data_IF_641864127768
#
_entry.id   IF_641864127768
#
_cell.length_a   1.000
_cell.length_b   1.000
_cell.length_c   1.000
_cell.angle_alpha   90.00
_cell.angle_beta   90.00
_cell.angle_gamma   90.00
#
_symmetry.space_group_name_H-M   'P 1'
#
loop_
_entity.id
_entity.type
_entity.pdbx_description
1 polymer ?
#
# COMPACT_ATOMS: atom_id res chain seq x y z
N UNK A 1 19.98 22.52 14.54
CA UNK A 1 19.86 22.05 13.41
C UNK A 1 19.11 20.59 13.35
N UNK A 2 18.20 20.37 13.69
CA UNK A 2 18.03 18.83 13.17
C UNK A 2 17.08 18.56 12.45
N UNK A 3 17.32 17.60 11.32
CA UNK A 3 17.21 17.27 10.37
C UNK A 3 15.65 16.66 10.37
N UNK A 4 14.57 17.19 10.08
CA UNK A 4 12.94 16.72 10.29
C UNK A 4 12.42 15.65 9.35
N UNK A 5 13.43 14.52 8.76
CA UNK A 5 13.07 13.56 8.28
C UNK A 5 12.96 12.38 7.87
N UNK A 6 12.58 12.62 9.95
CA UNK A 6 11.77 11.19 9.86
C UNK A 6 9.99 11.28 9.33
N UNK A 7 10.00 10.94 8.55
CA UNK A 7 8.23 11.07 7.77
C UNK A 7 7.16 9.66 8.16
N UNK A 8 6.27 9.85 8.56
CA UNK A 8 5.05 8.44 8.34
C UNK A 8 5.15 7.77 7.21
N UNK A 9 5.06 6.58 7.16
CA UNK A 9 5.07 6.00 5.79
C UNK A 9 3.70 5.54 5.82
N UNK A 10 3.05 5.29 4.75
CA UNK A 10 1.22 5.02 4.73
C UNK A 10 0.99 3.96 3.58
N UNK A 11 0.55 2.93 3.78
CA UNK A 11 0.53 1.85 2.83
C UNK A 11 -1.06 1.37 3.16
N UNK A 12 -1.60 1.58 1.98
CA UNK A 12 -2.69 1.07 1.94
C UNK A 12 -3.45 -0.01 -0.12
N UNK A 13 -3.78 -0.79 0.24
CA UNK A 13 -4.69 -1.25 -0.67
C UNK A 13 -5.99 -1.04 -0.75
N UNK A 14 -6.22 -0.96 -2.52
CA UNK A 14 -7.67 -0.62 -3.09
C UNK A 14 -7.76 -1.99 -2.97
N UNK A 15 -9.15 -2.31 -2.20
CA UNK A 15 -10.17 -3.06 -1.60
C UNK A 15 -9.29 -4.55 -1.97
N UNK A 16 -9.76 -5.20 -0.39
CA UNK A 16 -10.33 -6.77 -0.41
C UNK A 16 -10.20 -7.63 0.47
N UNK A 17 -10.60 -7.83 1.76
CA UNK A 17 -10.19 -8.47 2.52
C UNK A 17 -9.43 -9.66 2.57
N UNK A 18 -8.61 -10.67 3.43
CA UNK A 18 -7.80 -11.61 3.52
C UNK A 18 -8.84 -12.67 4.31
N UNK A 19 -10.13 -13.03 3.84
CA UNK A 19 -10.83 -14.05 3.96
C UNK A 19 -10.60 -15.45 3.24
N UNK A 20 -10.44 -16.46 4.10
CA UNK A 20 -9.50 -17.73 3.71
C UNK A 20 -11.01 -18.46 2.83
N UNK A 21 -10.46 -18.14 1.50
CA UNK A 21 -11.36 -18.75 0.46
C UNK A 21 -10.44 -20.12 0.34
N UNK A 22 -12.08 -21.30 -0.11
CA UNK A 22 -11.76 -22.60 0.16
C UNK A 22 -11.26 -22.77 -1.34
N UNK A 23 -10.56 -23.62 -1.67
CA UNK A 23 -9.85 -24.42 -2.82
C UNK A 23 -11.07 -25.02 -3.59
N UNK A 24 -11.32 -24.36 -5.23
CA UNK A 24 -12.13 -24.76 -5.88
C UNK A 24 -13.87 -23.92 -6.29
N UNK A 25 -13.51 -22.94 -7.53
CA UNK A 25 -14.20 -22.67 -8.18
C UNK A 25 -13.87 -21.73 -9.27
N UNK A 26 -14.07 -21.55 -9.90
CA UNK A 26 -14.60 -20.36 -11.07
C UNK A 26 -13.28 -19.60 -11.68
N UNK A 27 -13.15 -19.85 -12.55
CA UNK A 27 -11.95 -18.97 -14.02
C UNK A 27 -13.00 -17.77 -14.51
N UNK A 28 -12.93 -16.83 -13.66
CA UNK A 28 -13.30 -15.78 -13.40
C UNK A 28 -13.61 -14.63 -14.85
N UNK A 29 -14.28 -15.22 -15.95
CA UNK A 29 -14.27 -14.32 -17.16
C UNK A 29 -14.17 -12.85 -17.38
N UNK A 30 -13.34 -12.38 -15.75
CA UNK A 30 -13.10 -10.98 -15.57
C UNK A 30 -11.92 -11.07 -16.27
N UNK A 31 -10.98 -10.17 -16.77
CA UNK A 31 -9.90 -9.95 -17.93
C UNK A 31 -8.68 -10.05 -16.86
N UNK A 32 -7.27 -9.38 -17.50
CA UNK A 32 -5.94 -9.58 -16.07
C UNK A 32 -6.34 -8.66 -15.22
N UNK A 33 -6.94 -9.38 -13.75
CA UNK A 33 -7.36 -7.85 -12.71
C UNK A 33 -5.63 -8.02 -11.76
N UNK A 34 -5.15 -6.76 -11.78
CA UNK A 34 -3.78 -6.52 -11.45
C UNK A 34 -4.24 -5.12 -10.17
N UNK A 35 -3.34 -5.83 -8.99
CA UNK A 35 -3.64 -5.14 -7.90
C UNK A 35 -2.46 -4.15 -7.56
N UNK A 36 -2.48 -2.76 -7.42
CA UNK A 36 -1.52 -2.04 -7.32
C UNK A 36 -1.57 -1.54 -5.59
N UNK A 37 0.32 -1.77 -5.31
CA UNK A 37 0.41 -1.53 -3.63
C UNK A 37 1.60 -0.34 -3.39
N UNK A 38 0.83 0.66 -2.73
CA UNK A 38 1.31 1.65 -2.79
C UNK A 38 1.98 2.24 -1.33
N UNK A 39 3.18 2.98 -1.19
CA UNK A 39 3.25 3.44 -0.11
C UNK A 39 3.53 4.86 -0.54
N UNK A 40 3.44 5.90 0.58
CA UNK A 40 3.34 7.16 0.39
C UNK A 40 4.25 7.61 1.89
N UNK A 41 4.25 9.12 1.84
CA UNK A 41 5.42 9.79 2.78
C UNK A 41 3.73 9.93 3.60
N UNK A 42 4.53 11.31 4.39
CA UNK A 42 3.53 11.96 5.34
C UNK A 42 2.47 12.81 4.64
N UNK A 43 3.04 13.63 3.33
CA UNK A 43 2.35 14.18 2.50
C UNK A 43 1.50 13.81 1.53
N UNK A 44 1.73 12.45 1.21
CA UNK A 44 0.91 11.55 0.22
C UNK A 44 1.68 11.39 -0.93
N UNK A 45 3.03 11.43 -1.26
CA UNK A 45 3.66 11.60 -1.69
C UNK A 45 4.18 10.34 -2.38
N UNK A 46 4.07 9.75 -3.66
CA UNK A 46 4.54 8.21 -3.83
C UNK A 46 5.67 7.72 -3.63
N UNK A 47 6.74 6.78 -2.61
CA UNK A 47 7.65 6.68 -2.02
C UNK A 47 7.77 5.27 -3.11
N UNK A 48 7.09 4.45 -2.85
CA UNK A 48 6.81 2.92 -3.78
C UNK A 48 5.87 2.79 -4.27
N UNK A 49 5.82 1.66 -5.85
CA UNK A 49 4.69 0.69 -5.92
C UNK A 49 4.53 -0.40 -6.38
N UNK A 50 3.96 -0.96 -6.01
CA UNK A 50 4.31 -2.19 -6.81
C UNK A 50 2.89 -2.65 -7.24
N UNK A 51 2.71 -3.67 -8.38
CA UNK A 51 2.26 -4.35 -9.19
C UNK A 51 1.72 -5.60 -8.96
N UNK A 52 0.98 -6.46 -8.83
CA UNK A 52 0.26 -7.69 -8.81
C UNK A 52 -0.39 -8.10 -9.01
N UNK A 53 -0.46 -9.41 -9.55
CA UNK A 53 -1.64 -10.04 -9.89
C UNK A 53 -2.89 -10.09 -8.97
N UNK A 54 -4.38 -9.90 -9.52
CA UNK A 54 -5.42 -9.45 -8.50
C UNK A 54 -5.40 -10.52 -7.58
N UNK A 55 -5.61 -11.68 -7.42
CA UNK A 55 -5.61 -12.82 -6.41
C UNK A 55 -4.18 -12.54 -5.63
N UNK A 56 -3.52 -12.00 -5.46
CA UNK A 56 -2.41 -12.00 -4.86
C UNK A 56 -2.69 -11.36 -3.10
N UNK A 57 -2.77 -11.42 -2.06
CA UNK A 57 -3.05 -11.33 -0.65
C UNK A 57 -2.05 -10.12 -1.01
N UNK A 58 -2.95 -8.82 0.16
CA UNK A 58 -1.95 -7.67 0.35
C UNK A 58 -0.91 -7.73 1.34
N UNK A 59 -0.99 -8.82 2.34
CA UNK A 59 -0.03 -8.88 3.03
C UNK A 59 1.60 -9.54 2.59
N UNK A 60 1.70 -10.59 1.30
CA UNK A 60 3.21 -10.69 1.13
C UNK A 60 3.52 -10.13 0.52
N UNK A 61 2.91 -8.66 0.45
CA UNK A 61 3.75 -7.21 -0.75
C UNK A 61 4.16 -6.45 0.19
N UNK A 62 3.55 -6.57 1.23
CA UNK A 62 3.70 -5.46 2.33
C UNK A 62 5.18 -5.03 2.63
N UNK A 63 5.93 -6.73 2.70
CA UNK A 63 7.31 -6.84 3.46
C UNK A 63 8.34 -5.72 2.15
N UNK A 64 7.57 -6.46 1.12
CA UNK A 64 8.75 -5.28 -0.18
C UNK A 64 8.21 -3.54 -0.22
N UNK A 65 7.10 -3.91 -0.04
CA UNK A 65 6.86 -2.19 -0.28
C UNK A 65 7.44 -1.53 1.20
N UNK A 66 8.03 -2.13 1.95
CA UNK A 66 8.50 -1.05 3.35
C UNK A 66 9.88 -1.44 3.33
N UNK A 67 10.31 -2.31 2.99
CA UNK A 67 11.47 -2.69 2.66
C UNK A 67 12.95 -1.74 2.31
N UNK A 68 13.84 -0.78 3.62
CA UNK A 68 14.59 0.03 3.09
C UNK A 68 14.00 1.42 3.29
N UNK A 69 12.69 1.60 3.56
CA UNK A 69 12.43 2.73 4.02
C UNK A 69 12.59 3.03 5.59
N UNK A 70 13.32 4.17 5.63
CA UNK A 70 13.50 5.10 6.91
C UNK A 70 12.56 5.81 7.33
N UNK A 71 11.64 5.50 8.06
CA UNK A 71 10.37 6.16 8.62
C UNK A 71 10.59 5.82 10.27
N UNK A 72 9.41 6.35 10.81
CA UNK A 72 8.97 6.20 12.12
C UNK A 72 8.11 5.75 12.75
N UNK A 73 7.08 6.25 11.58
CA UNK A 73 5.88 5.28 11.66
C UNK A 73 5.55 4.65 10.90
N UNK A 74 4.98 3.52 10.59
CA UNK A 74 4.67 2.49 9.47
C UNK A 74 2.83 3.11 9.83
N UNK A 75 2.00 3.31 8.49
CA UNK A 75 0.42 3.38 8.64
C UNK A 75 -0.14 2.81 8.03
N UNK A 76 -0.90 1.61 7.86
CA UNK A 76 -1.47 0.68 7.07
C UNK A 76 -2.68 0.53 7.98
N UNK A 77 -3.40 -0.34 7.00
CA UNK A 77 -5.09 -0.91 6.97
C UNK A 77 -4.88 -1.90 7.91
N UNK A 78 -5.80 -2.56 8.31
CA UNK A 78 -5.96 -3.84 9.10
C UNK A 78 -6.02 -4.97 8.32
N UNK A 79 -5.64 -4.90 7.13
CA UNK A 79 -5.30 -6.20 5.99
C UNK A 79 -3.92 -6.38 6.12
N UNK A 80 -3.11 -5.14 6.51
CA UNK A 80 -1.59 -5.69 6.87
C UNK A 80 -1.21 -5.87 8.06
N UNK A 81 -2.14 -5.95 9.01
CA UNK A 81 -1.84 -6.73 10.63
C UNK A 81 -1.78 -7.69 10.36
N UNK A 82 -0.37 -8.49 10.28
CA UNK A 82 0.37 -9.78 10.47
C UNK A 82 1.47 -9.58 11.06
N UNK A 83 1.96 -10.67 11.71
CA UNK A 83 3.38 -10.25 12.69
C UNK A 83 4.45 -10.18 12.44
N UNK A 84 4.75 -10.83 10.73
CA UNK A 84 6.01 -10.90 9.85
C UNK A 84 5.86 -9.19 9.60
N UNK A 85 4.95 -8.26 9.14
CA UNK A 85 4.80 -7.27 8.26
C UNK A 85 5.34 -6.62 9.95
N UNK A 86 5.03 -6.50 11.19
CA UNK A 86 5.36 -5.99 12.29
C UNK A 86 6.64 -6.00 12.97
N UNK A 87 7.00 -7.46 12.44
CA UNK A 87 8.64 -7.88 12.71
C UNK A 87 9.34 -6.52 11.94
N UNK A 88 9.17 -6.80 10.32
CA UNK A 88 10.11 -6.04 10.16
C UNK A 88 9.91 -4.45 9.99
N UNK A 89 8.85 -3.82 10.29
CA UNK A 89 8.55 -2.59 10.50
C UNK A 89 9.58 -2.16 11.71
N UNK A 90 9.60 -3.09 12.88
CA UNK A 90 10.65 -2.46 14.09
C UNK A 90 11.93 -2.49 13.80
N UNK A 91 12.38 -3.76 12.83
CA UNK A 91 13.79 -4.42 12.83
C UNK A 91 14.02 -2.99 11.61
N UNK A 92 13.34 -2.35 10.75
CA UNK A 92 13.72 -0.35 10.56
C UNK A 92 13.56 0.45 10.97
N UNK A 93 13.23 0.27 12.44
CA UNK A 93 13.08 1.40 13.33
C UNK A 93 11.61 1.78 13.58
N UNK A 94 11.11 1.23 12.54
CA UNK A 94 9.15 1.82 13.20
C UNK A 94 8.62 1.36 13.33
N UNK A 95 7.76 2.20 14.24
CA UNK A 95 6.36 2.06 15.18
C UNK A 95 5.19 1.76 14.10
N UNK A 96 4.92 0.53 14.14
CA UNK A 96 3.35 0.07 13.45
C UNK A 96 2.29 0.43 14.10
N UNK A 97 1.45 1.63 13.36
CA UNK A 97 0.37 2.18 13.47
C UNK A 97 -1.20 1.53 12.79
N UNK A 98 -0.87 0.00 12.94
CA UNK A 98 -2.06 -0.78 12.33
C UNK A 98 -3.11 -1.31 13.30
N UNK A 99 -4.29 -1.04 13.22
CA UNK A 99 -5.73 -1.48 13.95
C UNK A 99 -5.30 -3.30 13.54
N UNK A 100 -5.66 -4.08 15.07
CA UNK A 100 -5.93 -4.89 15.18
C UNK A 100 -6.84 -5.94 14.45
N UNK A 101 -7.05 -7.10 13.79
CA UNK A 101 -7.53 -7.67 13.29
C UNK A 101 -8.85 -8.14 14.43
N UNK A 102 -10.08 -8.38 14.04
CA UNK A 102 -11.29 -8.54 14.34
C UNK A 102 -10.75 -10.09 15.57
N UNK A 103 -10.24 -11.40 14.99
CA UNK A 103 -9.86 -12.16 15.29
C UNK A 103 -8.30 -12.62 15.84
N UNK A 104 -8.43 -11.61 16.31
CA UNK A 104 -6.36 -11.23 16.92
C UNK A 104 -6.71 -12.18 18.32
N UNK A 105 -5.89 -12.85 18.63
CA UNK A 105 -6.19 -13.10 20.18
C UNK A 105 -5.35 -12.24 21.14
N UNK A 106 -4.27 -11.04 20.91
CA UNK A 106 -3.73 -9.86 21.32
C UNK A 106 -3.49 -8.87 20.42
N UNK A 107 -4.76 -8.15 20.78
CA UNK A 107 -4.67 -6.83 20.21
C UNK A 107 -4.08 -5.96 20.85
N UNK A 108 -3.26 -4.92 19.84
CA UNK A 108 -2.61 -4.16 19.58
C UNK A 108 -2.73 -2.74 19.91
N UNK A 109 -2.45 -2.32 21.15
CA UNK A 109 -2.87 -0.53 20.66
C UNK A 109 -1.85 0.07 19.63
N UNK A 110 -2.63 1.16 18.71
CA UNK A 110 -1.87 1.98 18.09
C UNK A 110 -2.69 3.48 18.04
N UNK A 111 -1.86 4.39 17.55
CA UNK A 111 -2.07 5.92 18.10
C UNK A 111 -3.52 5.86 16.99
N UNK A 112 -4.50 6.00 17.47
CA UNK A 112 -6.18 6.59 16.64
C UNK A 112 -5.58 7.99 15.63
N UNK A 113 -4.81 8.68 16.42
CA UNK A 113 -4.51 10.63 15.79
C UNK A 113 -4.00 9.90 14.50
N UNK A 114 -2.69 9.53 14.90
CA UNK A 114 -1.30 8.88 13.50
C UNK A 114 -2.26 8.25 12.57
N UNK A 115 -3.08 7.01 13.09
CA UNK A 115 -4.03 6.50 11.79
C UNK A 115 -4.94 7.22 10.99
N UNK A 116 -5.49 8.38 11.77
CA UNK A 116 -5.94 9.17 10.48
C UNK A 116 -5.37 9.45 9.29
N UNK A 117 -4.26 9.62 9.19
CA UNK A 117 -3.26 10.15 8.32
C UNK A 117 -3.02 9.15 7.04
N UNK A 118 -3.66 8.16 7.20
CA UNK A 118 -4.04 6.95 5.98
C UNK A 118 -4.80 7.69 5.08
N UNK A 119 -5.47 8.68 5.42
CA UNK A 119 -6.45 8.97 4.20
C UNK A 119 -5.33 9.92 2.64
N UNK A 120 -4.17 9.64 3.13
CA UNK A 120 -2.80 10.09 2.43
C UNK A 120 -2.98 8.91 1.31
N UNK A 121 -2.80 8.04 1.68
CA UNK A 121 -2.70 7.19 0.62
C UNK A 121 -3.83 6.99 -0.14
N UNK A 122 -4.96 6.76 0.47
CA UNK A 122 -6.49 6.67 -0.20
C UNK A 122 -6.63 7.98 -1.44
N UNK A 123 -5.60 9.74 -1.08
CA UNK A 123 -5.65 10.88 -1.77
C UNK A 123 -4.64 10.49 -3.00
N UNK A 124 -3.81 9.41 -2.54
CA UNK A 124 -2.82 9.07 -3.79
C UNK A 124 -3.10 8.61 -4.69
N UNK A 125 -3.87 7.28 -4.40
CA UNK A 125 -4.21 6.71 -5.72
C UNK A 125 -5.56 7.52 -6.32
N UNK A 126 -6.22 8.12 -5.89
CA UNK A 126 -6.85 9.39 -6.66
C UNK A 126 -6.42 10.08 -7.57
N UNK A 127 -5.33 10.21 -7.13
CA UNK A 127 -4.78 11.37 -8.24
C UNK A 127 -4.07 10.45 -9.07
N UNK A 128 -3.48 9.18 -9.17
CA UNK A 128 -2.88 8.33 -9.97
C UNK A 128 -4.04 7.63 -10.72
N UNK A 129 -5.08 7.51 -10.33
CA UNK A 129 -6.85 7.05 -10.90
C UNK A 129 -7.17 8.65 -12.21
N UNK A 130 -6.89 9.53 -11.50
CA UNK A 130 -7.10 10.64 -12.59
C UNK A 130 -6.52 10.86 -13.90
N UNK A 131 -5.71 9.60 -14.01
CA UNK A 131 -4.88 9.45 -15.60
C UNK A 131 -5.58 8.09 -15.53
N UNK A 132 -6.49 8.46 -16.95
CA UNK A 132 -7.50 7.48 -17.87
C UNK A 132 -6.55 6.04 -18.05
N UNK A 133 -5.43 6.02 -18.32
CA UNK A 133 -4.01 5.05 -18.22
C UNK A 133 -3.95 3.82 -17.28
N UNK A 134 -4.06 4.41 -16.10
CA UNK A 134 -4.55 3.52 -14.70
C UNK A 134 -6.15 3.37 -14.54
N UNK A 135 -6.64 4.34 -14.50
CA UNK A 135 -8.03 3.65 -14.09
C UNK A 135 -8.46 2.90 -14.77
N UNK A 136 -8.35 2.78 -16.42
CA UNK A 136 -8.77 1.76 -17.15
C UNK A 136 -8.17 0.81 -17.89
N UNK A 137 -6.65 1.09 -17.17
CA UNK A 137 -5.71 0.33 -17.62
C UNK A 137 -5.57 -0.31 -19.31
N UNK A 138 -5.25 0.31 -19.73
CA UNK A 138 -4.89 0.33 -21.33
C UNK A 138 -3.53 -0.66 -21.65
N UNK A 139 -2.78 -0.80 -20.76
CA UNK A 139 -1.40 -1.70 -21.12
C UNK A 139 -2.28 -3.26 -20.50
N UNK A 140 -2.14 -4.02 -21.81
CA UNK A 140 -2.27 -5.52 -21.36
C UNK A 140 -1.10 -5.95 -20.60
N UNK A 141 -0.14 -5.37 -20.71
CA UNK A 141 1.19 -6.50 -19.90
C UNK A 141 1.26 -5.93 -18.87
N UNK A 142 1.72 -6.77 -17.53
CA UNK A 142 2.11 -6.02 -16.12
C UNK A 142 3.02 -5.38 -15.95
N UNK A 143 4.10 -5.22 -16.65
CA UNK A 143 5.52 -4.49 -16.57
C UNK A 143 5.14 -3.12 -17.39
N UNK A 144 4.16 -2.84 -18.38
CA UNK A 144 3.86 -1.86 -19.17
C UNK A 144 3.15 -1.19 -17.89
N UNK A 145 1.84 -1.89 -17.68
CA UNK A 145 1.11 -0.82 -16.62
C UNK A 145 1.78 -0.22 -15.47
N UNK A 146 2.54 -1.32 -14.79
CA UNK A 146 3.97 -0.61 -13.60
C UNK A 146 4.50 0.61 -13.84
N UNK A 147 5.28 0.63 -15.38
CA UNK A 147 6.01 1.86 -15.56
C UNK A 147 5.01 2.91 -15.91
N UNK A 148 3.94 2.77 -16.45
CA UNK A 148 2.70 3.55 -16.65
C UNK A 148 2.35 4.23 -15.22
N UNK A 149 2.50 3.60 -13.98
CA UNK A 149 1.93 3.85 -12.88
C UNK A 149 3.55 4.65 -12.20
N UNK A 150 4.51 3.97 -12.57
CA UNK A 150 5.91 4.77 -11.89
C UNK A 150 5.72 6.41 -12.64
N UNK A 151 5.53 6.49 -13.90
CA UNK A 151 5.36 7.74 -14.77
C UNK A 151 4.91 8.74 -13.30
N UNK A 152 3.37 8.15 -13.69
CA UNK A 152 2.70 9.13 -13.22
C UNK A 152 2.88 9.63 -11.35
N UNK A 153 3.27 8.34 -10.60
CA UNK A 153 4.26 9.00 -9.56
C UNK A 153 5.15 9.98 -9.61
N UNK A 154 5.77 9.87 -10.46
CA UNK A 154 6.95 10.50 -10.78
C UNK A 154 6.16 11.44 -11.39
N UNK A 155 5.44 12.01 -12.34
CA UNK A 155 4.55 13.14 -13.15
C UNK A 155 4.07 13.95 -11.32
N UNK A 156 3.35 13.44 -10.55
CA UNK A 156 2.97 14.00 -9.15
C UNK A 156 3.99 14.29 -8.63
N UNK A 157 4.91 13.90 -8.32
CA UNK A 157 6.47 14.49 -7.86
C UNK A 157 7.24 16.16 -8.54
N UNK A 158 7.01 15.60 -9.87
CA UNK A 158 7.19 17.07 -10.25
C UNK A 158 5.96 17.96 -10.48
N UNK A 159 4.95 17.38 -9.59
CA UNK A 159 3.42 18.61 -9.70
C UNK A 159 3.13 18.74 -11.33
N UNK A 160 2.98 18.12 -12.19
CA UNK A 160 2.98 18.34 -13.70
C UNK A 160 1.24 17.03 -13.80
N UNK A 161 0.69 17.92 -13.85
CA UNK A 161 -0.51 17.81 -14.27
C UNK A 161 -1.04 16.97 -15.82
#
# INVERSE_FOLDING_TARGET
MADDRRQSLQGSPARSGCAGRKPGDESHKRGLNTKLHLAVDAHGMPVRIIATEGTRADCSEAASLIEGIDAEHLIADKGYDSDAVIRQARSQGMQAQIPPRKNRKEPRNYDKHLYRQRHQVENAFLHLKGWRGIATRYAKNLASFLAAAQIRCLALWLRIS
#
